data_IF_880409117050
#
_entry.id   IF_880409117050
#
_cell.length_a   1.000
_cell.length_b   1.000
_cell.length_c   1.000
_cell.angle_alpha   90.00
_cell.angle_beta   90.00
_cell.angle_gamma   90.00
#
_symmetry.space_group_name_H-M   'P 1'
#
loop_
_entity.id
_entity.type
_entity.pdbx_description
1 polymer ?
#
# COMPACT_ATOMS: atom_id res chain seq x y z
N UNK A 1 78.59 19.20 1.59
CA UNK A 1 77.51 18.07 1.91
C UNK A 1 76.79 17.79 2.75
N UNK A 2 77.43 18.03 3.84
CA UNK A 2 77.10 17.49 5.02
C UNK A 2 75.62 18.07 5.84
N UNK A 3 75.72 19.60 5.20
CA UNK A 3 74.46 20.31 6.11
C UNK A 3 73.23 19.92 5.15
N UNK A 4 73.16 19.86 3.41
CA UNK A 4 72.60 19.43 3.12
C UNK A 4 71.48 18.39 3.20
N UNK A 5 72.46 16.91 3.66
CA UNK A 5 71.68 15.97 4.16
C UNK A 5 70.57 16.01 5.00
N UNK A 6 70.83 16.44 6.11
CA UNK A 6 70.53 17.11 7.55
C UNK A 6 69.24 17.85 6.78
N UNK A 7 69.33 18.83 6.52
CA UNK A 7 67.95 19.41 6.01
C UNK A 7 67.00 19.06 5.15
N UNK A 8 67.36 18.14 4.08
CA UNK A 8 66.95 16.46 3.39
C UNK A 8 65.79 15.97 4.04
N UNK A 9 66.65 15.59 4.92
CA UNK A 9 65.71 14.27 6.18
C UNK A 9 64.95 14.97 7.07
N UNK A 10 64.63 16.11 7.33
CA UNK A 10 63.96 16.89 8.11
C UNK A 10 62.27 17.02 7.38
N UNK A 11 62.33 17.25 5.72
CA UNK A 11 61.63 17.65 4.89
C UNK A 11 60.82 16.40 4.64
N UNK A 12 61.59 15.16 4.70
CA UNK A 12 60.78 13.99 4.32
C UNK A 12 60.20 13.47 5.48
N UNK A 13 60.68 13.71 6.85
CA UNK A 13 60.27 13.68 7.79
C UNK A 13 58.56 13.60 8.62
N UNK A 14 59.03 15.65 7.69
CA UNK A 14 57.55 16.09 8.16
C UNK A 14 56.49 15.50 7.14
N UNK A 15 56.78 15.65 5.69
CA UNK A 15 56.04 15.06 4.99
C UNK A 15 55.27 13.53 4.35
N UNK A 16 55.99 12.96 6.05
CA UNK A 16 55.58 11.85 6.23
C UNK A 16 54.24 11.97 7.37
N UNK A 17 54.61 13.06 8.10
CA UNK A 17 54.08 13.13 9.13
C UNK A 17 52.45 13.93 9.03
N UNK A 18 52.74 14.15 7.94
CA UNK A 18 51.70 15.16 7.06
C UNK A 18 50.66 14.30 6.29
N UNK A 19 51.06 13.04 5.63
CA UNK A 19 49.84 12.09 4.86
C UNK A 19 49.53 11.03 5.69
N UNK A 20 49.82 11.39 7.36
CA UNK A 20 48.66 10.12 7.47
C UNK A 20 47.77 10.78 9.07
N UNK A 21 47.51 12.22 8.69
CA UNK A 21 46.02 12.24 9.43
C UNK A 21 45.01 12.94 8.80
N UNK A 22 44.84 13.31 7.72
CA UNK A 22 43.95 13.28 6.25
C UNK A 22 43.80 12.42 5.22
N UNK A 23 43.16 11.06 5.81
CA UNK A 23 42.23 10.31 4.96
C UNK A 23 41.15 11.14 5.16
N UNK A 24 40.29 11.65 4.44
CA UNK A 24 38.44 11.88 4.31
C UNK A 24 38.50 10.30 4.84
N UNK A 25 37.73 10.44 6.15
CA UNK A 25 37.00 9.01 5.88
C UNK A 25 35.62 9.02 5.38
N UNK A 26 36.03 8.41 3.91
CA UNK A 26 35.05 8.20 2.57
C UNK A 26 34.23 6.75 3.70
N UNK A 27 32.89 7.59 4.32
CA UNK A 27 32.01 6.42 4.93
C UNK A 27 32.10 4.85 3.89
N UNK A 28 32.91 3.63 3.87
CA UNK A 28 32.50 2.79 3.30
C UNK A 28 31.26 2.71 2.85
N UNK A 29 30.93 2.95 1.48
CA UNK A 29 29.56 2.42 1.34
C UNK A 29 29.62 0.41 1.38
N UNK A 30 28.65 0.49 2.32
CA UNK A 30 28.06 -1.28 2.63
C UNK A 30 27.27 -1.43 1.20
N UNK A 31 28.01 -2.29 0.83
CA UNK A 31 27.40 -3.27 -0.30
C UNK A 31 26.12 -3.85 0.41
N UNK A 32 25.92 -3.66 1.25
CA UNK A 32 24.81 -4.52 2.27
C UNK A 32 23.85 -3.53 1.53
N UNK A 33 22.81 -4.38 1.07
CA UNK A 33 21.25 -3.40 0.89
C UNK A 33 19.88 -4.11 1.50
N UNK A 34 19.14 -3.32 2.55
CA UNK A 34 18.28 -3.66 3.69
C UNK A 34 17.03 -3.76 2.68
N UNK A 35 16.51 -4.84 2.72
CA UNK A 35 14.87 -4.86 2.05
C UNK A 35 14.11 -3.79 2.94
N UNK A 36 13.23 -3.20 2.01
CA UNK A 36 12.28 -2.32 2.87
C UNK A 36 10.86 -2.78 2.01
N UNK A 37 9.73 -2.98 2.75
CA UNK A 37 7.97 -3.56 2.62
C UNK A 37 7.44 -2.60 2.79
N UNK A 38 6.74 -2.33 1.87
CA UNK A 38 5.31 -1.19 1.95
C UNK A 38 4.07 -1.63 2.78
N UNK A 39 3.31 -0.87 3.26
CA UNK A 39 2.04 -1.11 4.34
C UNK A 39 1.32 -0.94 3.69
N UNK A 40 -0.32 -0.99 3.26
CA UNK A 40 -1.26 0.44 3.21
C UNK A 40 -1.98 -0.36 4.02
N UNK A 41 -3.17 1.09 4.25
CA UNK A 41 -4.32 1.44 4.96
C UNK A 41 -5.45 1.83 4.77
N UNK A 42 -6.36 1.02 4.23
CA UNK A 42 -7.62 1.28 3.83
C UNK A 42 -8.31 1.97 5.11
N UNK A 43 -8.32 4.01 4.38
CA UNK A 43 -9.21 4.47 5.55
C UNK A 43 -10.53 5.18 4.63
N UNK A 44 -11.14 5.78 5.61
CA UNK A 44 -12.39 6.30 4.75
C UNK A 44 -12.49 6.74 3.75
N UNK A 45 -11.22 7.77 3.57
CA UNK A 45 -11.21 8.41 2.31
C UNK A 45 -10.22 7.93 0.99
N UNK A 46 -9.92 6.31 1.04
CA UNK A 46 -9.15 5.00 0.48
C UNK A 46 -8.16 4.77 1.14
N UNK A 47 -7.21 3.43 0.26
CA UNK A 47 -5.82 3.55 0.70
C UNK A 47 -4.81 4.34 0.60
N UNK A 48 -4.29 4.25 1.76
CA UNK A 48 -2.87 5.17 1.68
C UNK A 48 -1.96 4.09 2.28
N UNK A 49 -0.66 4.26 1.44
CA UNK A 49 1.26 3.83 1.85
C UNK A 49 1.09 4.58 3.51
N UNK A 50 0.71 3.52 4.86
CA UNK A 50 0.82 4.27 6.43
C UNK A 50 2.03 3.89 7.04
N UNK A 51 2.63 3.31 6.55
CA UNK A 51 4.16 2.74 6.62
C UNK A 51 5.08 2.28 5.92
N UNK A 52 6.72 1.88 6.03
CA UNK A 52 7.49 0.96 5.89
C UNK A 52 7.98 0.21 6.56
N UNK A 53 8.32 -1.01 6.56
CA UNK A 53 9.79 -1.73 7.71
C UNK A 53 10.65 -1.91 6.63
N UNK A 54 12.08 -1.61 7.38
CA UNK A 54 13.00 -2.03 7.07
C UNK A 54 13.21 -3.21 8.07
N UNK A 55 13.91 -4.61 6.94
CA UNK A 55 14.65 -5.62 7.86
C UNK A 55 16.29 -5.36 7.52
N UNK A 56 17.14 -5.32 9.31
CA UNK A 56 18.36 -5.05 8.93
C UNK A 56 19.24 -6.89 9.30
N UNK A 57 18.26 -7.41 9.34
CA UNK A 57 18.77 -9.36 9.39
C UNK A 57 19.05 -9.78 10.71
N UNK A 58 18.68 -10.61 10.86
CA UNK A 58 18.59 -11.71 12.34
C UNK A 58 19.90 -11.29 13.13
N UNK A 59 20.52 -11.44 12.54
CA UNK A 59 22.38 -11.21 13.58
C UNK A 59 22.51 -9.58 13.98
N UNK A 60 21.21 -8.59 13.90
CA UNK A 60 21.46 -7.14 13.56
C UNK A 60 20.43 -6.68 14.68
N UNK A 61 20.49 -5.84 15.58
CA UNK A 61 19.69 -4.23 16.33
C UNK A 61 19.90 -3.44 15.80
N UNK A 62 18.95 -2.46 16.15
CA UNK A 62 19.02 -1.08 15.38
C UNK A 62 18.57 -0.14 16.36
N UNK A 63 18.74 0.71 16.77
CA UNK A 63 19.19 1.95 17.39
C UNK A 63 19.11 3.43 17.19
N UNK A 64 18.76 4.79 18.12
CA UNK A 64 18.71 5.90 17.46
C UNK A 64 18.18 6.21 16.18
N UNK A 65 17.31 5.58 15.50
CA UNK A 65 16.63 5.79 14.68
C UNK A 65 15.57 7.49 15.18
N UNK A 66 15.57 7.80 14.20
CA UNK A 66 14.54 9.07 14.63
C UNK A 66 14.09 9.49 12.93
N UNK A 67 12.76 10.47 12.99
CA UNK A 67 12.08 10.62 11.76
C UNK A 67 12.88 11.59 10.56
N UNK A 68 14.10 11.87 11.37
CA UNK A 68 15.21 12.51 10.57
C UNK A 68 16.43 11.59 9.48
N UNK A 69 16.51 10.50 10.30
CA UNK A 69 17.21 9.34 9.56
C UNK A 69 16.70 9.19 8.31
N UNK A 70 15.34 9.03 7.94
CA UNK A 70 15.37 8.68 6.24
C UNK A 70 14.90 9.98 5.52
N UNK A 71 14.66 9.88 4.36
CA UNK A 71 14.13 10.66 3.77
C UNK A 71 13.38 9.45 2.41
N UNK A 72 12.68 10.04 2.69
CA UNK A 72 11.31 8.84 1.33
C UNK A 72 11.11 9.22 0.40
N UNK A 73 10.89 9.14 -0.96
CA UNK A 73 10.51 10.03 -1.66
C UNK A 73 9.42 8.64 -2.70
N UNK A 74 8.14 9.12 -2.96
CA UNK A 74 7.44 7.94 -3.64
C UNK A 74 7.30 9.14 -5.31
N UNK A 75 7.18 8.59 -5.95
CA UNK A 75 6.76 8.69 -7.47
C UNK A 75 5.92 8.07 -7.78
N UNK A 76 4.57 8.36 -8.38
CA UNK A 76 3.28 7.96 -8.71
C UNK A 76 3.01 8.23 -9.59
N UNK A 77 2.63 7.24 -10.42
CA UNK A 77 2.17 7.31 -12.24
C UNK A 77 1.05 6.60 -12.43
N UNK A 78 0.23 6.81 -13.41
CA UNK A 78 -0.69 6.32 -13.84
C UNK A 78 -0.10 4.89 -14.82
N UNK A 79 -0.56 3.70 -14.97
CA UNK A 79 -0.15 2.68 -15.03
C UNK A 79 -0.75 3.04 -16.78
N UNK A 80 0.40 2.40 -17.40
CA UNK A 80 0.42 2.62 -18.79
C UNK A 80 -1.27 1.52 -19.23
N UNK A 81 -1.35 0.63 -18.84
CA UNK A 81 -2.36 -0.29 -19.28
C UNK A 81 -3.86 0.35 -19.24
N UNK A 82 -4.11 1.68 -18.51
CA UNK A 82 -5.00 1.99 -18.60
C UNK A 82 -5.06 3.16 -19.43
N UNK A 83 -4.37 3.65 -20.61
CA UNK A 83 -4.31 4.68 -21.61
C UNK A 83 -4.70 6.08 -21.60
N UNK A 84 -4.78 6.13 -19.96
CA UNK A 84 -5.07 7.19 -19.61
C UNK A 84 -4.59 9.17 -20.35
N UNK A 85 -5.73 9.63 -21.53
CA UNK A 85 -5.07 10.88 -22.24
C UNK A 85 -4.07 11.59 -21.43
N UNK A 86 -3.34 12.55 -22.21
CA UNK A 86 -1.84 13.47 -21.70
C UNK A 86 -2.75 14.90 -21.19
N UNK A 87 -3.96 14.76 -21.51
CA UNK A 87 -4.57 16.11 -20.92
C UNK A 87 -5.78 16.04 -19.53
N UNK A 88 -5.60 14.59 -19.23
CA UNK A 88 -6.03 14.22 -17.65
C UNK A 88 -5.84 14.69 -16.87
N UNK A 89 -6.58 14.96 -15.61
CA UNK A 89 -5.95 15.65 -14.69
C UNK A 89 -6.23 13.98 -13.89
N UNK A 90 -5.01 13.93 -13.19
CA UNK A 90 -4.91 12.96 -12.25
C UNK A 90 -4.28 13.29 -11.15
N UNK A 91 -5.32 13.49 -9.85
CA UNK A 91 -4.90 14.12 -8.76
C UNK A 91 -4.22 13.53 -7.90
N UNK A 92 -4.16 12.22 -7.86
CA UNK A 92 -2.89 11.75 -7.01
C UNK A 92 -1.49 11.03 -7.61
N UNK A 93 -1.64 11.14 -9.18
CA UNK A 93 -0.29 10.97 -9.60
C UNK A 93 0.56 12.14 -10.03
N UNK A 94 1.56 11.86 -8.69
CA UNK A 94 2.42 12.76 -8.62
C UNK A 94 3.75 12.57 -7.77
N UNK A 95 5.06 13.41 -7.75
CA UNK A 95 6.14 13.22 -6.91
C UNK A 95 6.25 13.78 -6.20
N UNK A 96 6.76 13.48 -4.70
CA UNK A 96 6.85 14.26 -3.92
C UNK A 96 7.75 13.40 -2.65
N UNK A 97 8.44 14.09 -1.41
CA UNK A 97 8.76 13.24 -0.11
C UNK A 97 7.87 12.86 0.80
N UNK A 98 7.69 11.93 1.17
CA UNK A 98 6.82 11.85 2.25
C UNK A 98 7.07 12.02 3.46
N UNK A 99 6.15 12.64 4.27
CA UNK A 99 6.38 13.24 5.75
C UNK A 99 6.19 11.82 6.94
N UNK A 100 7.61 12.02 7.48
CA UNK A 100 7.40 10.73 8.46
C UNK A 100 7.21 11.44 9.66
N UNK A 101 6.44 10.41 10.53
CA UNK A 101 5.82 11.18 11.38
C UNK A 101 5.84 10.71 12.46
N UNK A 102 6.51 9.08 12.53
CA UNK A 102 6.80 8.39 13.66
C UNK A 102 7.96 7.46 13.30
N UNK A 103 9.04 6.62 14.25
CA UNK A 103 9.68 5.83 13.99
C UNK A 103 9.73 4.77 15.11
N UNK A 104 9.58 3.04 14.69
CA UNK A 104 10.00 2.20 15.60
C UNK A 104 10.80 1.34 15.84
N UNK A 105 11.66 0.95 16.32
CA UNK A 105 12.62 -0.21 16.40
C UNK A 105 12.30 -1.87 17.11
N UNK A 106 12.48 -2.65 16.20
CA UNK A 106 12.22 -3.54 17.21
C UNK A 106 13.10 -4.69 16.74
N UNK A 107 14.24 -5.16 17.81
CA UNK A 107 14.75 -5.90 17.31
C UNK A 107 15.66 -5.73 15.56
N UNK A 108 15.88 -6.40 14.66
CA UNK A 108 16.09 -6.02 13.64
C UNK A 108 15.43 -4.97 12.67
N UNK A 109 14.51 -4.96 13.10
CA UNK A 109 13.28 -4.05 12.46
C UNK A 109 13.17 -2.80 12.44
N UNK A 110 12.73 -1.86 11.68
CA UNK A 110 12.98 -0.37 11.69
C UNK A 110 11.67 -0.08 11.00
N UNK A 111 10.77 -0.16 11.96
CA UNK A 111 9.40 0.83 11.41
C UNK A 111 9.23 1.77 11.22
N UNK A 112 8.78 2.47 9.76
CA UNK A 112 8.77 4.36 9.40
C UNK A 112 7.33 4.30 9.41
N UNK A 113 6.46 5.44 9.99
CA UNK A 113 5.29 5.45 9.83
C UNK A 113 4.98 6.96 9.13
N UNK A 114 4.25 6.98 7.96
CA UNK A 114 3.76 8.46 7.52
C UNK A 114 2.38 8.70 7.54
N UNK A 115 2.60 10.31 7.09
CA UNK A 115 1.60 10.88 7.55
C UNK A 115 0.73 10.34 6.27
N UNK A 116 -0.84 10.20 6.63
CA UNK A 116 -1.72 9.03 6.52
C UNK A 116 -2.52 10.81 5.86
N UNK A 117 -2.37 12.08 5.41
CA UNK A 117 -3.12 12.48 4.70
C UNK A 117 -2.69 12.96 2.98
N UNK A 118 -1.57 12.11 2.89
CA UNK A 118 -0.99 11.74 1.78
C UNK A 118 -0.46 10.17 1.40
N UNK A 119 -0.15 10.22 0.05
CA UNK A 119 0.32 8.81 0.38
C UNK A 119 -0.78 7.41 -0.28
N UNK A 120 -2.11 7.96 -1.05
CA UNK A 120 -2.89 7.24 -2.12
C UNK A 120 -2.11 6.33 -2.74
N UNK A 121 -3.10 5.42 -2.93
CA UNK A 121 -2.54 4.12 -3.84
C UNK A 121 -3.64 4.14 -5.17
N UNK A 122 -4.25 4.99 -4.94
CA UNK A 122 -5.47 5.21 -6.38
C UNK A 122 -5.55 6.94 -6.83
N UNK A 123 -5.72 7.16 -7.89
CA UNK A 123 -5.68 8.38 -8.68
C UNK A 123 -7.00 8.83 -9.04
N UNK A 124 -7.86 9.65 -8.66
CA UNK A 124 -8.65 10.09 -9.77
C UNK A 124 -8.53 10.94 -10.32
N UNK A 125 -9.49 10.69 -11.59
CA UNK A 125 -9.31 10.91 -13.28
C UNK A 125 -10.23 11.81 -13.18
N UNK A 126 -10.13 13.24 -13.21
CA UNK A 126 -11.07 14.19 -13.35
C UNK A 126 -12.33 14.36 -14.20
N UNK A 127 -11.95 13.96 -15.12
CA UNK A 127 -13.10 14.02 -17.02
C UNK A 127 -13.41 12.78 -17.01
N UNK A 128 -12.39 11.58 -16.69
CA UNK A 128 -12.75 9.97 -16.49
C UNK A 128 -13.80 9.70 -15.33
N UNK A 129 -13.37 10.53 -14.37
CA UNK A 129 -14.30 9.95 -12.93
C UNK A 129 -14.54 8.87 -12.54
N UNK A 130 -12.90 8.40 -12.79
CA UNK A 130 -12.62 7.32 -12.43
C UNK A 130 -11.72 7.22 -11.35
N UNK A 131 -11.43 5.82 -10.25
CA UNK A 131 -10.02 5.92 -9.89
C UNK A 131 -9.42 4.66 -10.13
N UNK A 132 -8.46 4.50 -10.43
CA UNK A 132 -7.70 4.22 -11.06
C UNK A 132 -6.26 3.77 -9.99
N UNK A 133 -6.18 2.21 -9.63
CA UNK A 133 -4.30 1.83 -8.88
C UNK A 133 -3.62 2.81 -9.84
N UNK A 134 -2.50 3.37 -8.90
CA UNK A 134 -1.35 3.99 -9.38
C UNK A 134 0.12 2.85 -9.62
N UNK A 135 0.81 3.13 -10.49
CA UNK A 135 2.03 2.46 -10.22
C UNK A 135 3.21 3.54 -9.31
N UNK A 136 3.48 2.86 -8.37
CA UNK A 136 4.18 3.76 -7.24
C UNK A 136 5.57 3.24 -6.94
N UNK A 137 6.51 4.36 -7.13
CA UNK A 137 8.15 3.82 -7.04
C UNK A 137 8.55 4.25 -5.52
N UNK A 138 8.75 3.96 -4.30
CA UNK A 138 9.58 4.36 -3.02
C UNK A 138 11.23 4.28 -3.25
N UNK A 139 11.09 5.09 -3.36
CA UNK A 139 12.74 5.77 -2.57
C UNK A 139 13.61 5.56 -1.72
N UNK A 140 14.24 5.10 -1.24
CA UNK A 140 14.73 5.49 0.58
C UNK A 140 16.05 5.79 0.77
N UNK A 141 16.48 6.84 1.34
CA UNK A 141 17.74 7.41 1.50
C UNK A 141 17.67 7.51 3.08
N UNK A 142 18.86 7.37 3.49
CA UNK A 142 18.88 7.29 4.87
C UNK A 142 20.24 8.98 4.89
N UNK A 143 19.36 9.61 5.53
CA UNK A 143 20.00 11.22 5.44
C UNK A 143 21.25 11.20 6.88
N UNK A 144 20.80 10.59 7.76
CA UNK A 144 21.62 10.44 9.30
C UNK A 144 21.72 9.40 9.79
N UNK A 145 22.98 9.15 10.62
CA UNK A 145 23.76 7.76 10.73
C UNK A 145 22.96 7.34 11.55
N UNK A 146 22.99 5.43 11.49
CA UNK A 146 22.29 5.26 12.87
C UNK A 146 22.95 4.28 13.75
N UNK A 147 22.58 3.54 14.90
CA UNK A 147 23.81 2.38 15.34
C UNK A 147 23.02 0.70 15.19
N UNK A 148 24.33 0.06 14.69
CA UNK A 148 23.97 -1.06 14.82
C UNK A 148 24.71 -1.75 16.05
N UNK A 149 23.72 -2.80 16.70
CA UNK A 149 24.66 -3.46 17.37
C UNK A 149 24.06 -5.12 16.78
N UNK A 150 24.91 -5.83 17.39
CA UNK A 150 24.64 -7.52 17.64
C UNK A 150 23.08 -7.80 18.19
N UNK A 151 22.86 -8.73 17.93
CA UNK A 151 21.66 -9.54 18.84
C UNK A 151 21.51 -9.58 20.06
N UNK A 152 23.06 -9.59 20.84
CA UNK A 152 23.51 -9.92 22.26
C UNK A 152 23.80 -8.42 22.63
N UNK A 153 23.60 -6.89 21.79
CA UNK A 153 23.71 -5.88 22.40
C UNK A 153 24.93 -5.25 22.49
N UNK A 154 25.86 -6.02 21.92
CA UNK A 154 27.51 -5.01 21.50
C UNK A 154 26.93 -4.22 20.83
N UNK A 155 27.50 -2.84 20.30
CA UNK A 155 28.17 -2.30 19.27
C UNK A 155 28.66 -2.46 18.25
N UNK A 156 28.34 -2.46 17.14
CA UNK A 156 28.93 -2.98 15.69
C UNK A 156 29.63 -1.45 15.11
N UNK A 157 28.06 -0.74 14.69
CA UNK A 157 28.68 0.69 14.10
C UNK A 157 27.79 1.76 14.93
N UNK A 158 28.34 2.66 15.21
CA UNK A 158 27.48 3.38 16.08
C UNK A 158 27.31 5.31 15.17
N UNK A 159 28.18 5.00 13.44
CA UNK A 159 27.73 5.85 12.43
C UNK A 159 27.40 4.73 11.07
N UNK A 160 26.63 4.32 11.32
CA UNK A 160 26.04 3.32 10.15
C UNK A 160 25.12 4.05 9.02
N UNK A 161 25.36 3.74 8.00
CA UNK A 161 24.93 4.35 6.91
C UNK A 161 24.65 3.09 5.57
N UNK A 162 22.91 2.96 5.53
CA UNK A 162 22.76 1.47 4.65
C UNK A 162 22.34 1.72 3.45
N UNK A 163 22.61 1.04 2.41
CA UNK A 163 21.56 1.32 1.07
C UNK A 163 20.01 0.66 1.48
N UNK A 164 19.52 0.62 0.88
CA UNK A 164 17.82 0.28 0.89
C UNK A 164 17.16 -0.09 -0.64
N UNK A 165 16.65 -1.25 -0.66
CA UNK A 165 15.83 -1.92 -1.30
C UNK A 165 14.07 -2.32 -1.64
N UNK A 166 13.45 -1.80 -2.33
CA UNK A 166 12.14 -1.44 -2.00
C UNK A 166 11.87 -2.60 -3.55
N UNK A 167 11.10 -3.31 -3.70
CA UNK A 167 10.11 -3.94 -4.71
C UNK A 167 8.84 -3.02 -4.55
N UNK A 168 8.14 -2.23 -3.95
CA UNK A 168 7.17 -1.25 -4.16
C UNK A 168 5.67 -2.04 -3.87
N UNK A 169 5.87 -3.33 -3.74
CA UNK A 169 4.97 -4.30 -3.22
C UNK A 169 4.28 -3.58 -2.05
N UNK A 170 2.82 -4.03 -1.78
CA UNK A 170 2.13 -3.36 -0.73
C UNK A 170 1.55 -4.43 -0.05
N UNK A 171 1.93 -4.18 1.37
CA UNK A 171 0.95 -5.38 2.15
C UNK A 171 -0.08 -4.82 3.04
N UNK A 172 -1.39 -5.08 2.45
CA UNK A 172 -2.36 -4.85 3.51
C UNK A 172 -3.58 -5.81 4.23
N UNK A 173 -3.02 -5.60 5.57
CA UNK A 173 -4.24 -7.17 6.39
C UNK A 173 -5.33 -7.09 6.33
N UNK A 174 -6.18 -5.94 5.74
CA UNK A 174 -7.78 -5.68 5.48
C UNK A 174 -7.46 -7.07 3.86
N UNK A 175 -7.20 -5.91 3.28
CA UNK A 175 -7.40 -6.05 1.44
C UNK A 175 -6.70 -7.95 1.70
N UNK A 176 -5.61 -8.01 2.46
CA UNK A 176 -5.49 -9.72 1.53
C UNK A 176 -6.26 -11.12 2.14
N UNK A 177 -7.58 -10.26 2.84
CA UNK A 177 -8.23 -11.27 3.07
C UNK A 177 -9.13 -11.59 1.80
N UNK A 178 -9.38 -10.28 1.03
CA UNK A 178 -10.17 -10.82 0.09
C UNK A 178 -9.33 -11.58 -1.40
N UNK A 179 -10.58 -12.10 -2.12
CA UNK A 179 -10.07 -12.89 -3.56
C UNK A 179 -10.39 -12.22 -4.77
N UNK A 180 -9.75 -11.96 -5.51
CA UNK A 180 -10.88 -11.63 -6.88
C UNK A 180 -11.01 -12.68 -7.56
N UNK A 181 -12.40 -12.05 -8.09
CA UNK A 181 -13.06 -13.40 -8.66
C UNK A 181 -13.93 -12.44 -9.77
N UNK A 182 -13.69 -13.21 -10.93
CA UNK A 182 -13.88 -12.91 -12.44
C UNK A 182 -15.06 -13.66 -12.90
N UNK A 183 -15.67 -13.09 -13.09
CA UNK A 183 -17.39 -13.42 -13.79
C UNK A 183 -17.35 -13.61 -15.47
N UNK A 184 -17.25 -14.70 -16.17
CA UNK A 184 -17.21 -14.49 -17.60
C UNK A 184 -18.78 -14.00 -17.68
N UNK A 185 -18.71 -12.75 -18.37
CA UNK A 185 -19.68 -12.07 -19.06
C UNK A 185 -21.36 -12.16 -17.81
N UNK A 186 -20.08 -11.73 -16.92
CA UNK A 186 -20.85 -10.91 -15.16
C UNK A 186 -20.22 -10.25 -15.03
N UNK A 187 -20.12 -9.81 -13.68
CA UNK A 187 -19.60 -8.47 -12.82
C UNK A 187 -18.73 -9.40 -11.98
N UNK A 188 -17.45 -8.50 -12.09
CA UNK A 188 -15.90 -8.88 -11.33
C UNK A 188 -16.73 -8.26 -9.33
N UNK A 189 -16.16 -9.37 -9.14
CA UNK A 189 -16.33 -9.12 -7.37
C UNK A 189 -14.81 -9.19 -6.36
N UNK A 190 -14.92 -8.71 -5.28
CA UNK A 190 -13.99 -9.02 -4.13
C UNK A 190 -14.60 -9.59 -3.18
N UNK A 191 -13.87 -10.77 -3.12
CA UNK A 191 -14.40 -11.73 -1.91
C UNK A 191 -13.99 -11.96 -0.69
N UNK A 192 -14.52 -11.86 0.35
CA UNK A 192 -14.19 -12.78 1.77
C UNK A 192 -14.94 -13.88 2.24
N UNK A 193 -14.24 -14.69 2.37
CA UNK A 193 -14.78 -15.94 2.92
C UNK A 193 -14.70 -15.96 3.99
N UNK A 194 -15.55 -15.85 5.34
CA UNK A 194 -15.42 -16.04 6.72
C UNK A 194 -15.40 -17.31 7.19
N UNK A 195 -15.64 -18.61 6.31
CA UNK A 195 -15.88 -19.74 6.54
C UNK A 195 -16.25 -19.82 8.13
N UNK A 196 -17.18 -19.17 9.03
CA UNK A 196 -17.57 -19.06 10.28
C UNK A 196 -18.88 -18.49 10.61
N UNK A 197 -20.21 -18.73 9.04
CA UNK A 197 -20.93 -18.50 9.37
C UNK A 197 -22.20 -19.23 8.33
N UNK A 198 -23.40 -18.44 8.16
CA UNK A 198 -24.18 -18.52 6.70
C UNK A 198 -25.01 -17.31 6.65
N UNK A 199 -23.94 -15.92 6.93
CA UNK A 199 -24.75 -14.74 6.63
C UNK A 199 -24.02 -13.88 5.29
N UNK A 200 -24.36 -13.45 4.58
CA UNK A 200 -23.71 -12.43 3.41
C UNK A 200 -23.82 -10.81 3.01
N UNK A 201 -22.50 -10.16 3.31
CA UNK A 201 -23.02 -8.89 3.35
C UNK A 201 -22.44 -8.67 1.40
N UNK A 202 -23.45 -7.98 0.41
CA UNK A 202 -22.90 -7.55 -0.14
C UNK A 202 -22.78 -6.31 -0.16
N UNK A 203 -21.44 -5.72 -1.09
CA UNK A 203 -21.15 -4.39 -1.31
C UNK A 203 -21.24 -4.09 -2.36
N UNK A 204 -21.86 -2.39 -3.12
CA UNK A 204 -22.09 -1.63 -3.95
C UNK A 204 -21.49 -0.05 -3.67
N UNK A 205 -20.16 0.04 -4.57
CA UNK A 205 -19.40 1.31 -4.00
C UNK A 205 -20.09 2.59 -5.08
N UNK A 206 -19.38 3.13 -4.62
CA UNK A 206 -19.70 4.79 -5.50
C UNK A 206 -18.82 5.26 -7.09
N UNK A 207 -19.74 6.11 -7.65
CA UNK A 207 -19.16 5.76 -8.91
C UNK A 207 -17.61 5.96 -9.12
N UNK A 208 -17.18 6.59 -8.56
CA UNK A 208 -15.55 6.72 -8.42
C UNK A 208 -15.08 5.38 -8.91
N UNK A 209 -15.35 4.22 -8.00
CA UNK A 209 -14.16 2.89 -8.29
C UNK A 209 -15.01 1.80 -9.32
N UNK A 210 -15.94 2.26 -10.23
CA UNK A 210 -16.05 1.49 -11.79
C UNK A 210 -15.34 1.21 -12.24
N UNK A 211 -15.47 0.43 -13.46
CA UNK A 211 -14.32 -0.16 -14.28
C UNK A 211 -13.58 1.05 -14.88
N UNK A 212 -12.92 1.60 -15.24
CA UNK A 212 -12.28 2.39 -16.36
C UNK A 212 -11.81 1.36 -17.45
N UNK A 213 -12.13 2.30 -18.70
CA UNK A 213 -12.20 1.44 -20.37
C UNK A 213 -11.49 0.35 -20.16
N UNK A 214 -13.12 -0.81 -19.87
CA UNK A 214 -12.52 -2.63 -19.50
C UNK A 214 -11.26 -2.57 -18.86
N UNK A 215 -10.29 -2.02 -17.99
CA UNK A 215 -9.39 -3.13 -17.44
C UNK A 215 -9.37 -3.84 -16.67
N UNK A 216 -10.61 -4.11 -15.79
CA UNK A 216 -11.38 -5.50 -14.99
C UNK A 216 -10.11 -5.52 -13.61
N UNK A 217 -9.65 -3.96 -13.21
CA UNK A 217 -9.23 -3.95 -12.64
C UNK A 217 -9.88 -4.85 -11.03
N UNK A 218 -10.45 -4.73 -11.13
CA UNK A 218 -11.56 -5.35 -9.58
C UNK A 218 -10.62 -5.18 -8.38
N UNK A 219 -10.34 -4.21 -7.93
CA UNK A 219 -9.40 -3.23 -7.19
C UNK A 219 -10.34 -2.08 -6.57
N UNK A 220 -10.46 -1.29 -7.49
CA UNK A 220 -10.23 -0.05 -6.65
C UNK A 220 -11.73 -0.13 -5.98
N UNK A 221 -12.74 -0.63 -5.96
CA UNK A 221 -14.30 -1.18 -5.30
C UNK A 221 -13.56 -1.11 -3.89
N UNK A 222 -12.36 -1.93 -3.70
CA UNK A 222 -11.90 -2.20 -2.35
C UNK A 222 -10.94 -1.72 -1.87
N UNK A 223 -10.16 -0.21 -2.57
CA UNK A 223 -9.48 0.36 -2.26
C UNK A 223 -9.65 1.90 -2.19
N UNK A 224 -11.34 1.87 -2.44
CA UNK A 224 -11.62 3.10 -2.28
C UNK A 224 -12.43 3.84 -1.20
N UNK A 225 -12.59 3.42 -0.52
CA UNK A 225 -12.77 3.15 0.64
C UNK A 225 -13.65 2.17 1.45
N UNK A 226 -13.40 2.54 2.82
CA UNK A 226 -13.58 0.94 4.05
C UNK A 226 -14.94 -0.20 3.54
N UNK A 227 -15.61 0.54 2.59
CA UNK A 227 -17.19 0.04 2.28
C UNK A 227 -16.73 -1.43 1.77
N UNK A 228 -15.95 -1.51 1.48
CA UNK A 228 -15.43 -3.10 0.86
C UNK A 228 -14.73 -3.95 2.28
N UNK A 229 -13.53 -3.19 2.92
CA UNK A 229 -12.90 -4.25 3.95
C UNK A 229 -13.50 -4.24 5.60
N UNK A 230 -14.32 -3.11 5.80
CA UNK A 230 -15.03 -2.87 7.47
C UNK A 230 -15.75 -3.64 7.86
N UNK A 231 -16.70 -4.77 6.90
CA UNK A 231 -17.37 -6.09 6.78
C UNK A 231 -16.68 -7.15 7.50
N UNK A 232 -14.83 -7.59 7.09
CA UNK A 232 -14.31 -8.34 7.26
C UNK A 232 -13.54 -8.22 8.51
N UNK A 233 -13.64 -6.59 9.04
CA UNK A 233 -13.09 -6.93 10.65
C UNK A 233 -14.33 -7.49 11.67
N UNK A 234 -12.92 -7.82 12.69
CA UNK A 234 -13.33 -8.70 14.10
C UNK A 234 -14.89 -8.27 14.69
N UNK A 235 -15.06 -6.70 14.53
CA UNK A 235 -16.25 -6.24 15.27
C UNK A 235 -17.36 -6.32 14.36
N UNK A 236 -17.11 -6.23 13.14
CA UNK A 236 -18.07 -6.69 12.13
C UNK A 236 -18.35 -8.26 12.01
N UNK A 237 -17.59 -9.07 11.77
CA UNK A 237 -17.91 -10.18 12.20
C UNK A 237 -18.61 -10.74 13.22
N UNK A 238 -18.03 -10.62 14.24
CA UNK A 238 -18.56 -10.57 15.61
C UNK A 238 -20.66 -10.19 15.71
N UNK A 239 -20.88 -8.76 15.22
CA UNK A 239 -22.11 -8.76 14.44
C UNK A 239 -23.01 -9.11 13.52
N UNK A 240 -21.99 -10.13 12.75
CA UNK A 240 -23.16 -10.31 11.48
C UNK A 240 -23.21 -11.98 11.55
N UNK A 241 -22.34 -12.57 12.59
CA UNK A 241 -22.08 -14.06 12.64
C UNK A 241 -21.24 -14.86 12.10
N UNK A 242 -20.02 -14.10 11.63
CA UNK A 242 -19.13 -14.79 10.69
C UNK A 242 -19.47 -14.44 9.02
N UNK A 243 -20.24 -13.23 8.56
CA UNK A 243 -20.69 -13.29 7.19
C UNK A 243 -19.40 -13.25 6.38
N UNK A 244 -19.66 -13.86 5.02
CA UNK A 244 -19.18 -13.43 4.26
C UNK A 244 -19.12 -12.29 3.34
N UNK A 245 -18.49 -11.67 2.74
CA UNK A 245 -19.13 -10.20 2.21
C UNK A 245 -18.12 -10.35 0.39
N UNK A 246 -19.34 -10.04 -0.35
CA UNK A 246 -19.17 -9.32 -2.00
C UNK A 246 -19.49 -8.10 -2.06
N UNK A 247 -17.99 -7.65 -2.55
CA UNK A 247 -17.97 -6.29 -3.04
C UNK A 247 -17.70 -6.24 -4.56
N UNK A 248 -18.71 -6.26 -5.17
CA UNK A 248 -18.90 -6.01 -6.67
C UNK A 248 -17.85 -4.52 -7.00
N UNK A 249 -17.60 -4.95 -8.49
CA UNK A 249 -17.47 -3.61 -8.97
C UNK A 249 -17.74 -3.40 -10.74
N UNK A 250 -18.78 -2.42 -10.76
CA UNK A 250 -19.57 -2.10 -11.67
C UNK A 250 -18.55 -2.03 -12.95
N UNK A 251 -18.97 -2.72 -14.02
CA UNK A 251 -18.21 -2.40 -15.58
C UNK A 251 -18.08 -1.28 -16.22
N UNK A 252 -18.90 -0.13 -15.38
CA UNK A 252 -18.76 1.10 -15.75
C UNK A 252 -19.43 2.08 -15.03
N UNK A 253 -20.69 1.78 -14.82
CA UNK A 253 -21.46 2.41 -13.82
C UNK A 253 -22.78 1.95 -13.04
N UNK A 254 -22.98 2.02 -11.91
CA UNK A 254 -24.83 1.74 -11.73
C UNK A 254 -25.71 2.33 -12.01
N UNK A 255 -25.29 3.29 -12.31
CA UNK A 255 -26.79 4.48 -13.02
C UNK A 255 -27.12 3.73 -14.13
N UNK A 256 -26.51 2.85 -14.92
CA UNK A 256 -26.85 2.52 -16.06
C UNK A 256 -27.39 1.05 -15.79
N UNK A 257 -27.79 0.56 -14.42
CA UNK A 257 -27.78 -0.85 -14.20
C UNK A 257 -28.81 -1.92 -15.13
N UNK A 258 -30.35 -1.23 -14.27
CA UNK A 258 -31.40 -1.70 -15.57
C UNK A 258 -30.73 -1.79 -17.30
N UNK A 259 -30.47 -0.71 -17.86
CA UNK A 259 -29.94 -0.82 -19.54
C UNK A 259 -29.24 -1.93 -19.60
N UNK A 260 -28.32 -2.00 -18.80
CA UNK A 260 -27.44 -2.81 -18.98
C UNK A 260 -27.32 -4.35 -18.43
N UNK A 261 -28.57 -4.26 -17.63
CA UNK A 261 -28.94 -6.02 -17.34
C UNK A 261 -27.97 -6.30 -16.25
N UNK A 262 -27.07 -5.53 -15.45
CA UNK A 262 -26.36 -5.22 -14.19
C UNK A 262 -27.28 -5.98 -13.10
N UNK A 263 -28.71 -5.18 -12.82
CA UNK A 263 -29.75 -6.36 -11.42
C UNK A 263 -29.52 -7.76 -11.48
N UNK A 264 -29.78 -7.85 -13.05
CA UNK A 264 -30.21 -9.44 -12.76
C UNK A 264 -28.58 -10.29 -13.14
N UNK A 265 -28.02 -9.63 -13.29
CA UNK A 265 -26.27 -10.22 -12.90
C UNK A 265 -25.84 -10.12 -11.89
N UNK A 266 -26.20 -8.97 -11.18
CA UNK A 266 -26.01 -9.44 -9.71
C UNK A 266 -26.17 -9.90 -9.14
N UNK A 267 -27.60 -10.14 -9.32
CA UNK A 267 -28.66 -11.10 -8.41
C UNK A 267 -28.38 -12.79 -8.78
N UNK A 268 -28.15 -13.05 -9.89
CA UNK A 268 -28.00 -14.38 -10.00
C UNK A 268 -26.60 -14.64 -9.25
N UNK A 269 -25.54 -14.00 -9.62
CA UNK A 269 -24.34 -13.98 -9.20
C UNK A 269 -24.25 -14.14 -7.24
N UNK A 270 -25.07 -13.30 -6.82
CA UNK A 270 -25.27 -13.88 -5.38
C UNK A 270 -26.37 -14.67 -5.05
N UNK A 271 -27.45 -15.41 -5.71
CA UNK A 271 -28.18 -16.67 -5.83
C UNK A 271 -26.77 -17.34 -5.50
N UNK A 272 -25.97 -17.64 -6.27
CA UNK A 272 -24.73 -18.65 -6.36
C UNK A 272 -24.17 -18.94 -5.46
N UNK A 273 -23.50 -17.76 -4.97
CA UNK A 273 -22.92 -17.66 -3.89
C UNK A 273 -23.58 -18.21 -2.64
N UNK A 274 -25.04 -17.96 -2.52
CA UNK A 274 -26.17 -18.58 -1.32
C UNK A 274 -26.22 -19.62 -1.57
N UNK A 275 -26.26 -19.96 -2.56
CA UNK A 275 -26.36 -21.67 -2.92
C UNK A 275 -25.17 -22.48 -2.60
N UNK A 276 -23.64 -21.67 -2.89
CA UNK A 276 -22.53 -23.31 -2.88
C UNK A 276 -21.81 -22.83 -1.19
N UNK A 277 -22.21 -21.77 -0.78
CA UNK A 277 -21.71 -21.40 0.53
C UNK A 277 -22.51 -21.96 1.36
N UNK A 278 -23.77 -22.16 0.98
CA UNK A 278 -25.23 -22.36 1.93
C UNK A 278 -25.55 -21.46 3.29
N UNK A 279 -25.61 -20.00 2.15
CA UNK A 279 -25.91 -18.69 3.43
C UNK A 279 -27.60 -18.85 3.71
N UNK A 280 -27.67 -18.76 4.36
CA UNK A 280 -29.36 -18.55 5.04
C UNK A 280 -30.05 -17.26 4.39
N UNK A 281 -30.81 -17.44 2.84
CA UNK A 281 -31.64 -16.39 2.12
C UNK A 281 -31.51 -14.82 3.27
N UNK A 282 -31.96 -15.43 4.80
CA UNK A 282 -33.16 -13.94 5.41
C UNK A 282 -31.57 -13.71 6.20
N UNK A 283 -30.90 -13.74 5.68
CA UNK A 283 -29.02 -13.49 6.48
C UNK A 283 -28.21 -12.60 5.36
N UNK A 284 -28.88 -11.88 4.37
CA UNK A 284 -28.25 -10.89 3.05
C UNK A 284 -28.65 -10.21 3.21
N UNK A 285 -27.54 -9.18 3.45
CA UNK A 285 -27.22 -7.95 3.63
C UNK A 285 -26.69 -7.15 2.65
N UNK A 286 -27.36 -6.28 2.00
CA UNK A 286 -27.04 -5.04 0.89
C UNK A 286 -26.74 -3.62 0.97
N UNK A 287 -25.99 -3.41 1.01
CA UNK A 287 -25.27 -2.23 1.02
C UNK A 287 -24.66 -0.95 0.26
N UNK A 288 -24.74 0.11 -0.21
CA UNK A 288 -23.67 0.94 -1.06
C UNK A 288 -23.65 2.35 -0.85
N UNK A 289 -22.89 3.22 -1.11
CA UNK A 289 -23.14 4.96 -1.04
C UNK A 289 -23.02 5.27 -2.83
N UNK A 290 -23.67 6.15 -2.46
CA UNK A 290 -23.76 7.36 -3.70
C UNK A 290 -24.42 6.14 -5.04
N UNK A 291 -23.66 6.01 -6.08
CA UNK A 291 -24.36 5.20 -7.00
C UNK A 291 -24.33 3.61 -6.27
N UNK A 292 -23.38 3.08 -6.06
CA UNK A 292 -24.38 1.97 -5.08
C UNK A 292 -25.29 1.84 -4.44
N UNK A 293 -25.43 3.33 -3.71
CA UNK A 293 -26.93 3.39 -3.03
C UNK A 293 -28.20 3.14 -3.97
N UNK A 294 -27.74 3.47 -5.16
CA UNK A 294 -28.50 3.44 -5.91
C UNK A 294 -29.18 2.12 -6.62
N UNK A 295 -27.77 1.65 -6.72
CA UNK A 295 -27.55 -0.42 -6.85
C UNK A 295 -28.09 -0.93 -6.06
N UNK A 296 -28.19 -0.42 -4.49
CA UNK A 296 -29.02 -1.29 -3.78
C UNK A 296 -30.08 -1.19 -3.54
N UNK A 297 -30.82 0.36 -3.87
CA UNK A 297 -32.13 0.79 -3.51
C UNK A 297 -32.90 -0.05 -4.86
N UNK A 298 -32.12 -0.43 -5.74
CA UNK A 298 -32.78 -0.99 -7.38
C UNK A 298 -32.61 -2.66 -6.58
N UNK A 299 -31.82 -3.05 -6.21
CA UNK A 299 -31.83 -4.00 -6.16
C UNK A 299 -32.78 -4.55 -5.17
N UNK A 300 -33.05 -4.34 -3.95
CA UNK A 300 -34.14 -4.25 -3.09
C UNK A 300 -35.79 -4.21 -3.20
N UNK A 301 -35.56 -3.34 -4.51
CA UNK A 301 -37.07 -3.31 -5.27
C UNK A 301 -37.52 -4.59 -5.90
N UNK A 302 -36.46 -4.61 -6.93
CA UNK A 302 -36.60 -5.82 -8.10
C UNK A 302 -36.73 -7.43 -7.32
N UNK A 303 -36.07 -7.66 -6.58
CA UNK A 303 -35.15 -9.07 -5.46
C UNK A 303 -35.82 -8.75 -4.25
N UNK A 304 -37.17 -8.15 -3.68
CA UNK A 304 -37.13 -8.10 -2.19
C UNK A 304 -37.06 -9.39 -1.41
N UNK A 305 -37.07 -10.23 -1.80
CA UNK A 305 -37.20 -11.73 -1.02
C UNK A 305 -35.76 -12.34 -1.74
#
# INVERSE_FOLDING_TARGET
>A
MKKMKKLFTVIVSLALAISTYCTPLFAVESNESYPVQLYGEVTDAGQVISKMVIDYGETHKVRGVTTETFKVHVNGTNPEEYNVPENEISYNAKEYDRKIVKVETEGQYVTVYFDMSEGSTLTYLQNGGRNIPLDLEYTITQINPLTLTSADGRELDTNWIGNYTCDNTVKDEETSKFQSIIVDGGINYQYYDASKGDSLVVWFHGNGEGDYHSSNNNVAQMLGNRGTVAWATDEAQNIFGGADVMAFQAPDTWYYAQRDGLLEKAYNEIQEVIKTKGIDPDKVYVSGCSAGGYMTTRMLIAYPD
#
